data_IF_172878287110
#
_entry.id   IF_172878287110
#
_cell.length_a   1.000
_cell.length_b   1.000
_cell.length_c   1.000
_cell.angle_alpha   90.00
_cell.angle_beta   90.00
_cell.angle_gamma   90.00
#
_symmetry.space_group_name_H-M   'P 1'
#
loop_
_entity.id
_entity.type
_entity.pdbx_description
1 polymer ?
#
# COMPACT_ATOMS: atom_id res chain seq x y z
N UNK A 1 19.86 3.89 -4.86
CA UNK A 1 19.73 5.29 -4.25
C UNK A 1 19.43 4.11 -2.88
N UNK A 2 20.95 4.46 -2.09
CA UNK A 2 20.28 3.82 -0.36
C UNK A 2 19.22 4.74 0.46
N UNK A 3 18.48 4.47 1.08
CA UNK A 3 17.56 5.39 1.88
C UNK A 3 18.33 6.36 2.61
N UNK A 4 18.23 7.63 2.92
CA UNK A 4 18.92 8.72 3.69
C UNK A 4 18.57 8.64 4.99
N UNK A 5 19.03 8.24 5.91
CA UNK A 5 18.75 8.49 7.54
C UNK A 5 19.17 9.77 8.11
N UNK A 6 17.95 10.73 8.60
CA UNK A 6 18.21 11.80 9.05
C UNK A 6 18.21 11.91 10.29
N UNK A 7 18.52 12.77 11.25
CA UNK A 7 18.56 13.41 12.31
C UNK A 7 17.46 13.71 13.01
N UNK A 8 16.77 13.55 13.80
CA UNK A 8 15.11 14.17 14.26
C UNK A 8 15.74 14.64 15.47
N UNK A 9 15.51 16.05 16.03
CA UNK A 9 14.90 16.17 17.24
C UNK A 9 13.81 17.66 16.98
N UNK A 10 12.95 17.52 18.06
CA UNK A 10 11.79 18.09 18.19
C UNK A 10 11.31 18.25 19.50
N UNK A 11 11.11 19.74 19.69
CA UNK A 11 10.58 19.76 21.07
C UNK A 11 8.63 19.98 21.21
N UNK A 12 7.99 19.23 22.04
CA UNK A 12 6.52 18.74 21.88
C UNK A 12 6.49 20.43 23.51
N UNK A 13 5.55 20.69 23.46
CA UNK A 13 5.15 21.40 24.68
C UNK A 13 3.79 21.37 25.63
N UNK A 14 3.55 21.28 26.66
CA UNK A 14 2.69 20.60 27.76
C UNK A 14 2.38 21.78 28.43
N UNK A 15 0.96 22.07 28.69
CA UNK A 15 0.74 22.37 30.24
C UNK A 15 0.70 21.57 31.20
N UNK A 16 0.42 21.72 32.85
CA UNK A 16 0.29 21.11 33.95
C UNK A 16 -0.97 20.24 33.69
N UNK A 17 -1.92 20.61 32.61
CA UNK A 17 -3.27 19.43 32.67
C UNK A 17 -3.00 18.37 31.42
N UNK A 18 -2.19 19.05 30.38
CA UNK A 18 -1.83 17.97 29.37
C UNK A 18 -0.84 16.96 29.30
N UNK A 19 -0.13 17.21 30.53
CA UNK A 19 1.43 16.83 30.34
C UNK A 19 1.12 14.60 30.95
N UNK A 20 0.27 14.91 31.66
CA UNK A 20 -0.21 13.12 32.20
C UNK A 20 -0.85 12.39 31.06
N UNK A 21 -1.01 13.17 29.99
CA UNK A 21 -0.84 11.78 28.66
C UNK A 21 0.35 11.54 28.09
N UNK A 22 1.14 12.23 28.19
CA UNK A 22 2.53 12.04 27.59
C UNK A 22 2.98 11.30 28.67
N UNK A 23 3.07 11.62 29.98
CA UNK A 23 3.51 10.87 31.12
C UNK A 23 3.15 9.17 31.02
N UNK A 24 1.83 9.16 30.92
CA UNK A 24 1.18 7.60 30.62
C UNK A 24 1.48 7.17 29.08
N UNK A 25 2.00 7.67 28.27
CA UNK A 25 2.37 7.38 27.06
C UNK A 25 4.37 6.66 27.45
N UNK A 26 5.03 7.69 28.02
CA UNK A 26 6.24 7.38 28.30
C UNK A 26 6.71 6.40 29.44
N UNK A 27 6.20 6.41 30.36
CA UNK A 27 6.30 5.40 31.50
C UNK A 27 5.43 4.21 30.96
N UNK A 28 4.70 4.18 30.04
CA UNK A 28 3.72 3.17 29.68
C UNK A 28 2.88 2.35 30.58
N UNK A 29 2.45 3.67 31.34
CA UNK A 29 1.33 3.60 31.93
C UNK A 29 -0.01 3.25 31.73
N UNK A 30 -0.38 3.50 30.57
CA UNK A 30 -1.63 2.91 29.77
C UNK A 30 -1.98 1.29 29.59
N UNK A 31 -3.24 1.41 29.66
CA UNK A 31 -3.49 -0.74 29.35
C UNK A 31 -3.93 -0.40 27.38
N UNK A 32 -4.23 0.59 26.99
CA UNK A 32 -4.34 0.62 25.52
C UNK A 32 -3.62 1.56 24.91
N UNK A 33 -3.13 1.50 23.76
CA UNK A 33 -2.02 2.72 23.12
C UNK A 33 -2.73 2.89 21.55
N UNK A 34 -3.04 3.98 21.24
CA UNK A 34 -3.55 4.53 20.03
C UNK A 34 -2.39 4.30 18.65
N UNK A 35 -0.84 3.97 19.22
CA UNK A 35 -0.06 3.25 18.43
C UNK A 35 -0.06 1.46 18.02
N UNK A 36 -1.26 1.10 17.68
CA UNK A 36 -1.05 -0.21 17.02
C UNK A 36 -0.18 -1.14 16.84
N UNK A 37 1.23 -0.36 17.09
CA UNK A 37 2.51 -0.67 16.48
C UNK A 37 3.29 -1.22 18.22
N UNK A 38 2.45 -0.93 18.91
CA UNK A 38 3.28 -0.87 20.54
C UNK A 38 3.54 -2.47 21.05
N UNK A 39 4.19 -3.29 20.87
CA UNK A 39 4.94 -4.29 21.71
C UNK A 39 4.38 -4.53 23.10
N UNK A 40 3.62 -4.90 24.12
CA UNK A 40 3.87 -4.77 25.58
C UNK A 40 4.83 -5.94 25.75
N UNK A 41 4.91 -6.83 25.08
CA UNK A 41 6.09 -7.72 25.61
C UNK A 41 7.33 -7.19 25.81
N UNK A 42 7.78 -6.52 24.92
CA UNK A 42 8.92 -5.47 24.27
C UNK A 42 9.40 -4.77 25.51
N UNK A 43 8.19 -4.12 26.25
CA UNK A 43 8.08 -2.94 27.21
C UNK A 43 9.37 -3.02 27.97
N UNK A 44 9.74 -4.54 28.66
CA UNK A 44 10.79 -4.69 29.34
C UNK A 44 12.36 -4.38 28.70
N UNK A 45 12.50 -3.57 27.52
CA UNK A 45 13.62 -3.48 26.47
C UNK A 45 13.82 -1.95 26.99
N UNK A 46 13.12 -1.63 27.18
CA UNK A 46 12.62 0.25 27.10
C UNK A 46 14.09 0.80 28.26
N UNK A 47 14.99 1.39 28.10
CA UNK A 47 16.05 2.05 28.96
C UNK A 47 15.46 3.75 29.75
N UNK A 48 15.96 3.41 30.70
CA UNK A 48 15.55 4.92 31.71
C UNK A 48 16.99 5.22 31.87
N UNK A 49 16.88 6.52 30.99
CA UNK A 49 18.55 7.18 31.51
C UNK A 49 18.00 8.19 32.63
N UNK A 50 16.89 8.40 33.00
CA UNK A 50 16.57 9.33 34.27
C UNK A 50 15.12 9.16 34.40
N UNK A 51 14.96 8.56 35.28
CA UNK A 51 14.01 7.59 35.89
C UNK A 51 13.04 9.39 36.92
N UNK A 52 11.30 9.04 37.19
CA UNK A 52 10.61 9.95 37.80
C UNK A 52 9.79 9.50 38.88
N UNK A 53 10.63 9.03 39.88
CA UNK A 53 9.87 8.12 41.11
C UNK A 53 8.17 8.64 41.38
N UNK A 54 7.98 10.17 40.88
CA UNK A 54 6.70 10.11 41.28
C UNK A 54 5.99 10.70 40.13
N UNK A 55 4.64 11.81 39.94
CA UNK A 55 4.19 12.04 38.23
C UNK A 55 4.58 13.27 38.24
N UNK A 56 5.31 13.27 37.18
CA UNK A 56 5.79 14.83 36.43
C UNK A 56 5.17 16.08 37.33
N UNK A 57 3.83 16.14 37.65
CA UNK A 57 3.45 17.48 37.73
C UNK A 57 3.65 17.44 39.77
N UNK A 58 3.82 16.13 40.25
CA UNK A 58 4.19 16.04 41.79
C UNK A 58 5.94 16.62 41.40
N UNK A 59 6.59 16.05 40.65
CA UNK A 59 8.01 16.40 40.74
C UNK A 59 8.88 17.99 40.15
N UNK A 60 7.42 18.54 39.26
CA UNK A 60 6.89 19.86 39.52
C UNK A 60 7.03 21.02 40.64
N UNK A 61 5.94 20.19 41.69
CA UNK A 61 5.39 20.77 42.70
C UNK A 61 6.48 20.81 43.77
N UNK A 62 7.34 19.81 43.86
CA UNK A 62 8.59 19.47 44.36
C UNK A 62 9.56 20.73 44.08
N UNK A 63 9.74 20.88 43.08
CA UNK A 63 10.75 22.10 42.92
C UNK A 63 10.29 23.40 43.02
N UNK A 64 8.68 23.20 42.94
CA UNK A 64 9.10 25.09 43.52
C UNK A 64 8.94 25.22 44.60
N UNK A 65 8.54 24.04 45.58
CA UNK A 65 7.78 24.42 46.80
C UNK A 65 9.00 24.60 47.28
N UNK A 66 10.47 23.83 47.12
CA UNK A 66 11.74 24.24 47.22
C UNK A 66 12.57 25.20 46.58
N UNK A 67 11.92 25.49 46.19
CA UNK A 67 12.45 26.91 45.52
C UNK A 67 13.52 26.73 44.09
N UNK A 68 13.86 25.39 43.80
CA UNK A 68 14.32 25.31 42.63
C UNK A 68 14.19 25.94 41.47
N UNK A 69 12.82 25.99 41.05
CA UNK A 69 12.29 26.45 39.89
C UNK A 69 11.04 27.52 40.43
N UNK A 70 10.60 28.44 39.66
CA UNK A 70 9.81 29.38 39.74
C UNK A 70 8.90 29.53 38.51
N UNK A 71 7.39 29.26 38.94
CA UNK A 71 6.04 29.40 37.73
C UNK A 71 5.96 31.00 38.09
N UNK A 72 6.32 31.41 38.81
CA UNK A 72 5.79 33.08 38.91
C UNK A 72 5.38 34.10 38.01
N UNK A 73 4.51 34.69 37.73
CA UNK A 73 4.01 34.98 36.76
C UNK A 73 3.22 34.21 35.37
N UNK A 74 3.33 33.07 35.60
CA UNK A 74 3.23 32.10 34.56
C UNK A 74 1.28 32.35 34.73
N UNK A 75 0.55 31.81 33.59
CA UNK A 75 -0.69 31.96 33.88
C UNK A 75 -1.28 30.29 34.41
N UNK A 76 -2.20 29.52 34.11
CA UNK A 76 -2.51 28.08 34.34
C UNK A 76 -2.84 27.22 33.20
N UNK A 77 -2.91 27.75 32.08
CA UNK A 77 -2.28 27.46 30.75
C UNK A 77 -1.42 27.45 29.92
N UNK A 78 0.00 28.26 30.88
CA UNK A 78 1.11 27.93 30.12
C UNK A 78 1.51 26.37 30.06
N UNK A 79 2.66 26.61 29.14
CA UNK A 79 3.50 25.76 28.64
C UNK A 79 4.59 25.71 29.90
N UNK A 80 4.65 24.62 30.63
CA UNK A 80 5.50 24.36 31.64
C UNK A 80 6.38 23.13 31.37
N UNK A 81 6.21 22.07 30.63
CA UNK A 81 7.16 21.40 30.29
C UNK A 81 7.38 20.93 28.74
N UNK A 82 8.58 20.81 28.45
CA UNK A 82 8.99 20.84 27.42
C UNK A 82 8.79 18.85 27.26
N UNK A 83 8.79 18.32 25.98
CA UNK A 83 9.10 17.43 25.66
C UNK A 83 10.16 16.92 24.40
N UNK A 84 11.38 17.01 24.73
CA UNK A 84 12.31 16.77 23.65
C UNK A 84 12.53 14.95 22.95
N UNK A 85 11.74 15.35 21.84
CA UNK A 85 11.73 13.65 21.13
C UNK A 85 12.95 13.73 20.40
N UNK A 86 14.24 12.68 20.50
CA UNK A 86 15.38 12.38 19.79
C UNK A 86 15.29 11.23 18.77
N UNK A 87 15.30 10.86 17.98
CA UNK A 87 15.04 9.69 16.47
C UNK A 87 16.06 9.74 15.38
N UNK A 88 16.15 8.87 14.71
CA UNK A 88 16.99 8.44 13.14
C UNK A 88 16.40 6.99 12.62
N UNK A 89 16.03 7.25 11.89
CA UNK A 89 15.55 5.49 10.96
C UNK A 89 15.89 4.54 11.68
N UNK A 90 14.62 3.96 12.14
CA UNK A 90 15.11 2.36 12.34
C UNK A 90 16.29 1.42 11.60
N UNK A 91 16.47 1.67 9.87
CA UNK A 91 17.59 1.46 9.72
C UNK A 91 18.72 0.99 9.77
N UNK A 92 19.07 2.25 10.44
CA UNK A 92 20.35 3.06 10.78
C UNK A 92 20.50 2.18 12.05
N UNK A 93 20.08 1.87 13.25
CA UNK A 93 20.20 0.95 13.70
C UNK A 93 20.53 -0.26 13.39
N UNK A 94 19.76 -0.94 12.97
CA UNK A 94 19.62 -2.19 12.34
C UNK A 94 20.99 -2.75 11.85
N UNK A 95 21.79 -1.31 11.00
CA UNK A 95 23.20 -1.36 10.26
C UNK A 95 24.06 -1.65 11.75
N UNK A 96 23.80 -0.83 12.45
CA UNK A 96 25.09 -0.54 13.58
C UNK A 96 25.18 -1.03 15.02
N UNK A 97 24.58 -2.41 15.16
CA UNK A 97 24.50 -3.48 15.46
C UNK A 97 23.03 -3.27 16.42
N UNK A 98 21.93 -2.50 16.26
CA UNK A 98 20.57 -2.71 16.78
C UNK A 98 20.41 -2.41 18.24
N UNK A 99 20.21 -3.14 18.78
CA UNK A 99 19.19 -2.61 20.18
C UNK A 99 20.91 -2.11 20.81
N UNK A 100 21.67 -2.88 20.88
CA UNK A 100 22.22 -2.78 22.23
C UNK A 100 23.38 -1.02 21.23
N UNK A 101 23.69 -1.30 20.38
CA UNK A 101 24.67 -0.18 19.77
C UNK A 101 22.91 1.38 20.20
N UNK A 102 21.88 1.35 19.92
CA UNK A 102 20.40 2.37 20.14
C UNK A 102 21.22 2.58 21.21
N UNK A 103 20.83 1.39 22.21
CA UNK A 103 21.21 1.87 23.86
C UNK A 103 22.69 3.00 23.75
N UNK A 104 23.61 2.77 23.13
CA UNK A 104 24.99 3.56 23.71
C UNK A 104 24.39 4.76 22.86
N UNK A 105 23.96 5.28 21.83
CA UNK A 105 23.38 5.85 20.91
C UNK A 105 22.76 7.25 21.68
N UNK A 106 21.31 6.19 22.49
CA UNK A 106 20.55 7.71 23.31
C UNK A 106 21.15 7.96 24.66
N UNK A 107 22.00 7.15 25.19
CA UNK A 107 22.93 7.42 26.17
C UNK A 107 23.11 8.66 25.98
N UNK A 108 24.34 8.60 24.81
CA UNK A 108 25.07 10.01 24.27
C UNK A 108 23.82 11.04 24.00
N UNK A 109 22.83 10.98 23.70
CA UNK A 109 21.31 11.89 23.03
C UNK A 109 20.88 12.56 24.44
N UNK A 110 20.95 11.65 25.56
CA UNK A 110 20.52 12.31 26.85
C UNK A 110 21.29 13.35 27.34
N UNK A 111 22.97 13.00 27.51
CA UNK A 111 23.97 13.98 27.66
C UNK A 111 23.43 14.97 27.32
N UNK A 112 23.32 14.97 25.36
CA UNK A 112 22.93 16.33 24.79
C UNK A 112 21.65 16.98 25.37
N UNK A 113 20.93 16.27 26.34
CA UNK A 113 19.40 17.19 26.38
C UNK A 113 19.95 17.62 27.78
N UNK A 114 20.94 16.93 28.90
CA UNK A 114 21.77 17.71 29.57
C UNK A 114 22.22 18.94 29.44
N UNK A 115 22.73 19.01 28.76
CA UNK A 115 23.73 20.36 28.16
C UNK A 115 22.54 21.38 27.47
N UNK A 116 21.55 20.43 26.68
CA UNK A 116 20.20 21.65 26.64
C UNK A 116 19.62 22.28 27.47
N UNK A 117 19.62 21.45 28.31
CA UNK A 117 18.53 21.73 29.88
C UNK A 117 18.97 22.04 30.70
N UNK A 118 20.07 21.63 30.93
CA UNK A 118 20.58 21.11 32.33
C UNK A 118 19.77 20.03 33.09
N UNK A 119 20.83 19.54 33.68
CA UNK A 119 20.70 17.90 34.45
C UNK A 119 19.38 18.16 35.26
N UNK A 120 19.53 18.94 36.13
CA UNK A 120 18.40 19.49 37.57
C UNK A 120 17.32 19.80 36.47
N UNK A 121 16.77 20.21 35.46
CA UNK A 121 15.69 20.23 34.54
C UNK A 121 15.43 19.77 34.10
N UNK A 122 15.64 18.22 34.07
CA UNK A 122 15.21 17.09 33.12
C UNK A 122 14.38 16.32 34.51
N UNK A 123 13.37 15.79 33.60
CA UNK A 123 12.13 15.25 35.25
C UNK A 123 12.82 13.38 34.51
N UNK A 124 12.23 13.32 33.21
CA UNK A 124 12.40 11.70 32.91
C UNK A 124 12.88 11.79 31.10
N UNK A 125 13.50 10.16 31.30
CA UNK A 125 14.32 10.23 29.96
C UNK A 125 14.29 8.96 29.34
N UNK A 126 13.53 8.72 28.95
CA UNK A 126 13.02 7.60 28.81
C UNK A 126 13.72 6.72 26.67
N UNK A 127 14.48 6.07 26.01
CA UNK A 127 13.79 5.09 25.20
C UNK A 127 13.38 4.18 24.80
N UNK A 128 12.25 4.37 23.95
CA UNK A 128 11.49 3.25 23.88
C UNK A 128 11.69 2.05 22.55
N UNK A 129 11.76 1.27 22.95
CA UNK A 129 12.61 -0.05 21.78
C UNK A 129 11.32 -1.13 21.84
N UNK A 130 9.99 -1.06 22.14
CA UNK A 130 8.75 -1.37 21.97
C UNK A 130 7.99 -1.32 20.91
N UNK A 131 8.20 -0.03 20.15
CA UNK A 131 7.36 -0.02 18.91
C UNK A 131 7.85 -0.01 17.62
N UNK A 132 7.35 -1.03 17.31
CA UNK A 132 7.58 -1.75 15.86
C UNK A 132 7.19 -1.34 14.26
N UNK A 133 8.56 -1.42 13.37
CA UNK A 133 8.19 -0.94 12.18
C UNK A 133 8.13 -2.18 11.13
N UNK A 134 6.65 -1.85 11.15
CA UNK A 134 5.94 -2.91 10.56
C UNK A 134 6.68 -2.71 8.65
N UNK A 135 7.02 -1.60 7.71
CA UNK A 135 7.44 -1.43 6.86
C UNK A 135 8.91 -2.28 6.76
N UNK A 136 9.65 -2.30 7.97
CA UNK A 136 10.74 -2.60 8.16
C UNK A 136 10.98 -4.25 8.20
N UNK A 137 10.09 -4.32 8.81
CA UNK A 137 9.75 -5.66 9.75
C UNK A 137 9.56 -6.38 8.47
N UNK A 138 8.71 -6.10 7.13
CA UNK A 138 8.33 -7.16 6.37
C UNK A 138 9.41 -7.05 5.32
N UNK A 139 10.66 -5.80 5.23
CA UNK A 139 11.50 -5.93 4.34
C UNK A 139 13.05 -6.83 4.39
N UNK A 140 12.61 -6.88 6.11
CA UNK A 140 14.21 -7.85 6.76
C UNK A 140 13.30 -9.31 7.09
N UNK A 141 11.82 -9.69 6.81
CA UNK A 141 11.46 -10.85 7.97
C UNK A 141 11.48 -11.08 8.93
N UNK A 142 12.05 -10.21 9.49
CA UNK A 142 11.85 -10.35 11.15
C UNK A 142 11.37 -9.28 11.44
N UNK A 143 11.36 -9.32 13.33
CA UNK A 143 10.46 -8.40 13.61
C UNK A 143 11.35 -7.14 14.04
N UNK A 144 11.22 -6.16 13.81
CA UNK A 144 12.48 -4.53 13.31
C UNK A 144 11.70 -3.70 14.44
N UNK A 145 12.18 -3.49 15.00
CA UNK A 145 11.30 -2.11 16.28
C UNK A 145 12.34 -0.96 15.96
N UNK A 146 11.73 0.15 16.49
CA UNK A 146 11.85 1.96 16.46
C UNK A 146 12.22 2.14 17.55
N UNK A 147 13.32 2.72 17.79
CA UNK A 147 14.26 3.51 18.90
C UNK A 147 13.75 4.81 18.64
N UNK A 148 13.21 5.56 19.70
CA UNK A 148 13.50 6.95 19.93
C UNK A 148 13.21 7.49 21.62
N UNK A 149 13.82 8.64 21.94
CA UNK A 149 13.91 8.79 23.24
C UNK A 149 13.43 10.28 23.61
N UNK A 150 12.52 9.90 24.51
CA UNK A 150 11.76 10.97 25.02
C UNK A 150 12.29 11.39 26.30
N UNK A 151 12.60 12.87 26.33
CA UNK A 151 13.54 13.64 27.33
C UNK A 151 11.90 14.68 27.56
N UNK A 152 11.64 14.48 28.86
CA UNK A 152 10.96 15.30 29.69
C UNK A 152 12.20 16.42 30.49
N UNK A 153 11.30 17.87 30.24
CA UNK A 153 12.68 18.50 30.93
C UNK A 153 11.72 20.18 31.05
N UNK A 154 12.11 20.98 32.07
CA UNK A 154 11.41 22.13 32.29
C UNK A 154 12.52 23.04 31.52
N UNK A 155 12.13 24.08 30.35
CA UNK A 155 12.59 25.50 29.77
C UNK A 155 12.90 26.63 30.87
N UNK A 156 13.98 26.08 32.14
CA UNK A 156 14.24 26.99 33.04
C UNK A 156 15.58 28.07 32.30
N UNK A 157 15.14 29.36 32.73
CA UNK A 157 15.72 30.45 32.61
C UNK A 157 16.42 31.20 33.78
N UNK A 158 17.42 31.52 33.64
CA UNK A 158 17.79 32.74 34.86
C UNK A 158 16.75 34.42 34.41
N UNK A 159 15.88 34.69 35.69
CA UNK A 159 15.24 35.89 35.55
C UNK A 159 15.88 36.77 36.33
N UNK A 160 16.18 37.91 36.43
CA UNK A 160 16.57 39.23 36.94
C UNK A 160 14.77 39.53 37.50
N UNK A 161 14.38 39.41 38.69
CA UNK A 161 13.43 40.83 39.13
C UNK A 161 14.12 41.94 39.40
N UNK A 162 13.78 43.16 38.61
CA UNK A 162 13.81 44.32 39.15
C UNK A 162 13.31 45.26 40.11
N UNK A 163 13.68 46.28 41.23
CA UNK A 163 12.61 47.01 41.84
C UNK A 163 12.07 48.11 40.69
N UNK A 164 10.02 48.17 41.30
CA UNK A 164 9.74 48.88 40.50
C UNK A 164 9.83 50.13 40.86
N UNK A 165 8.96 50.62 39.66
CA UNK A 165 8.68 52.27 39.89
C UNK A 165 8.03 52.97 41.23
N UNK A 166 7.57 51.75 41.87
CA UNK A 166 6.41 52.28 43.00
C UNK A 166 7.25 51.68 44.37
N UNK A 167 8.60 51.30 44.13
CA UNK A 167 9.86 50.80 45.23
C UNK A 167 9.96 52.42 46.02
N UNK A 168 9.70 52.49 47.15
CA UNK A 168 9.91 53.75 48.42
C UNK A 168 11.60 54.40 47.58
N UNK A 169 12.20 53.34 48.12
CA UNK A 169 13.83 54.43 47.93
C UNK A 169 13.66 54.11 45.99
N UNK A 170 14.06 55.49 45.77
CA UNK A 170 13.89 55.85 44.08
C UNK A 170 15.60 55.18 43.60
N UNK A 171 16.36 55.07 44.91
CA UNK A 171 17.87 54.80 43.99
C UNK A 171 18.09 53.37 43.60
N UNK A 172 17.07 52.63 43.75
CA UNK A 172 16.99 51.13 43.87
C UNK A 172 16.17 50.92 42.58
N UNK A 173 15.12 51.79 41.88
CA UNK A 173 14.13 51.59 41.08
C UNK A 173 15.22 50.61 39.43
N UNK A 174 15.25 49.63 38.86
CA UNK A 174 15.70 49.30 37.48
C UNK A 174 17.04 48.50 38.24
N UNK A 175 17.21 48.26 39.32
CA UNK A 175 18.70 47.16 40.18
C UNK A 175 18.23 45.89 40.21
N UNK A 176 18.73 45.38 39.89
CA UNK A 176 18.06 43.99 40.29
C UNK A 176 17.92 43.35 41.88
N UNK A 177 17.03 42.98 42.17
CA UNK A 177 16.26 43.21 43.21
C UNK A 177 16.24 41.45 44.07
N UNK A 178 15.89 40.54 42.72
CA UNK A 178 16.18 38.80 43.25
C UNK A 178 16.69 38.08 41.71
N UNK A 179 17.51 37.17 41.86
CA UNK A 179 17.17 36.31 40.40
C UNK A 179 16.58 35.22 40.91
N UNK A 180 16.10 34.89 40.15
CA UNK A 180 14.88 33.58 39.91
C UNK A 180 15.50 32.55 39.13
N UNK A 181 15.36 31.08 39.08
CA UNK A 181 14.85 29.68 38.13
C UNK A 181 13.67 30.24 37.47
N UNK A 182 13.37 31.28 36.31
CA UNK A 182 11.80 30.95 35.77
C UNK A 182 12.02 30.08 34.90
N UNK A 183 10.56 29.00 34.56
CA UNK A 183 9.66 28.30 33.87
C UNK A 183 9.69 29.46 32.38
N UNK A 184 10.42 29.52 31.66
CA UNK A 184 9.99 30.30 30.15
C UNK A 184 10.57 29.67 28.96
N UNK A 185 9.55 28.69 28.19
CA UNK A 185 9.56 27.99 27.06
C UNK A 185 9.71 29.71 25.65
N UNK A 186 9.36 30.48 25.66
CA UNK A 186 9.40 31.00 24.93
C UNK A 186 11.01 31.79 25.02
N UNK A 187 11.61 31.90 26.02
CA UNK A 187 12.99 32.58 26.40
C UNK A 187 13.99 31.56 26.23
N UNK A 188 13.70 30.49 26.60
CA UNK A 188 14.79 29.44 26.32
C UNK A 188 15.10 28.77 24.74
N UNK A 189 14.03 29.28 24.09
CA UNK A 189 14.00 28.68 22.44
C UNK A 189 13.80 29.98 21.55
N UNK A 190 14.03 31.55 22.62
CA UNK A 190 14.22 32.44 21.30
C UNK A 190 14.82 32.17 20.24
N UNK A 191 14.22 32.77 18.97
CA UNK A 191 15.14 32.74 17.85
C UNK A 191 16.07 33.68 17.62
N UNK A 192 16.85 33.48 17.01
CA UNK A 192 18.08 33.77 16.52
C UNK A 192 18.25 34.76 15.47
N UNK A 193 18.89 36.01 15.45
CA UNK A 193 19.41 36.50 13.85
C UNK A 193 20.27 35.93 12.86
N UNK A 194 19.90 35.70 11.97
CA UNK A 194 20.99 35.30 10.66
C UNK A 194 22.01 36.37 10.76
N UNK A 195 23.13 35.75 10.86
CA UNK A 195 24.25 36.48 10.38
C UNK A 195 25.18 36.10 8.90
N UNK A 196 25.91 37.15 8.32
CA UNK A 196 26.61 36.60 7.26
C UNK A 196 27.97 35.73 7.72
N UNK A 197 28.59 35.46 6.93
CA UNK A 197 29.77 35.27 7.14
C UNK A 197 31.14 36.25 7.27
N UNK A 198 30.61 37.49 7.52
CA UNK A 198 31.34 38.05 8.84
C UNK A 198 31.28 38.74 10.16
N UNK A 199 29.64 38.14 9.95
CA UNK A 199 29.26 38.18 11.15
C UNK A 199 27.95 39.58 11.41
N UNK A 200 27.56 40.32 10.08
CA UNK A 200 26.45 41.37 10.00
C UNK A 200 25.07 40.59 10.30
N UNK A 201 24.30 41.57 10.72
CA UNK A 201 22.66 41.15 10.57
C UNK A 201 22.08 40.68 9.18
N UNK A 202 21.77 39.56 8.90
CA UNK A 202 21.13 39.86 7.16
C UNK A 202 19.74 40.26 7.73
N UNK A 203 19.69 41.18 6.67
CA UNK A 203 18.20 42.02 6.63
C UNK A 203 17.13 41.52 5.34
N UNK A 204 15.95 41.08 5.89
CA UNK A 204 15.02 41.07 4.55
C UNK A 204 14.59 42.18 3.62
N UNK A 205 13.77 42.06 2.74
CA UNK A 205 13.74 43.30 1.70
C UNK A 205 12.51 44.27 2.50
N UNK A 206 12.49 44.51 3.81
CA UNK A 206 11.59 45.12 4.73
C UNK A 206 12.91 45.83 5.77
N UNK A 207 14.03 45.76 5.72
CA UNK A 207 15.07 46.12 6.48
C UNK A 207 15.05 45.86 7.54
N UNK A 208 14.39 44.42 8.24
CA UNK A 208 14.29 43.82 9.16
C UNK A 208 15.22 42.11 9.42
N UNK A 209 15.80 42.12 10.73
CA UNK A 209 16.41 41.14 11.10
C UNK A 209 16.04 39.51 10.50
N UNK A 210 16.61 38.91 9.51
CA UNK A 210 16.22 37.55 9.04
C UNK A 210 16.33 36.53 10.34
N UNK A 211 15.22 36.20 11.11
CA UNK A 211 15.22 35.42 12.43
C UNK A 211 15.27 33.78 11.56
N UNK A 212 16.14 32.99 12.51
CA UNK A 212 16.29 31.65 12.39
C UNK A 212 15.53 31.08 13.76
N UNK A 213 14.69 29.99 13.27
CA UNK A 213 13.61 29.47 14.09
C UNK A 213 14.96 28.45 15.26
N UNK A 214 14.51 28.73 16.45
CA UNK A 214 15.52 28.07 17.55
C UNK A 214 15.11 26.55 17.14
N UNK A 215 14.63 25.86 17.02
CA UNK A 215 14.30 24.24 17.14
C UNK A 215 14.95 23.72 15.38
N UNK A 216 15.37 24.87 14.60
CA UNK A 216 16.61 24.50 13.01
C UNK A 216 17.80 24.89 13.99
N UNK A 217 18.03 25.66 15.11
CA UNK A 217 19.26 25.81 15.55
C UNK A 217 19.78 24.16 16.41
N UNK A 218 18.42 23.65 17.08
CA UNK A 218 18.39 22.35 17.85
C UNK A 218 18.90 20.98 16.67
N UNK A 219 18.34 21.19 15.70
CA UNK A 219 18.73 20.13 14.84
C UNK A 219 19.99 19.99 14.59
N UNK A 220 20.74 21.30 14.11
CA UNK A 220 22.01 21.46 13.60
C UNK A 220 22.51 21.06 14.89
N UNK A 221 22.83 21.87 15.80
CA UNK A 221 23.19 21.09 17.70
C UNK A 221 23.09 19.85 17.69
N UNK A 222 22.22 19.53 17.44
CA UNK A 222 21.66 18.00 17.35
C UNK A 222 23.29 16.94 16.80
N UNK A 223 22.28 17.46 15.58
CA UNK A 223 23.63 16.50 14.49
C UNK A 223 24.96 16.78 15.04
N UNK A 224 25.54 17.77 14.75
CA UNK A 224 27.05 18.24 15.23
C UNK A 224 27.29 17.17 16.48
N UNK A 225 26.38 16.98 17.54
CA UNK A 225 26.70 16.95 19.02
C UNK A 225 27.12 15.35 18.60
N UNK A 226 25.89 14.37 18.08
CA UNK A 226 26.27 13.68 17.97
C UNK A 226 27.13 13.16 16.64
N UNK A 227 27.60 13.40 15.94
CA UNK A 227 28.78 13.99 14.80
C UNK A 227 29.82 13.67 15.72
N UNK A 228 30.30 14.82 16.24
CA UNK A 228 31.35 15.37 17.45
C UNK A 228 31.87 13.48 18.62
N UNK A 229 30.72 13.28 18.45
CA UNK A 229 30.83 11.67 19.65
C UNK A 229 31.09 11.05 18.91
N UNK A 230 31.44 10.39 17.54
CA UNK A 230 31.67 9.30 16.67
C UNK A 230 30.81 9.06 16.07
N UNK A 231 29.36 9.10 16.24
CA UNK A 231 28.01 8.69 15.51
C UNK A 231 28.15 9.27 13.95
N UNK A 232 27.86 8.33 12.64
CA UNK A 232 28.21 8.76 11.39
C UNK A 232 26.88 8.47 10.36
N UNK A 233 27.10 8.34 9.45
CA UNK A 233 25.94 7.59 8.65
C UNK A 233 24.25 8.39 8.95
N UNK A 234 23.83 9.10 9.42
CA UNK A 234 22.93 10.18 9.24
C UNK A 234 23.54 11.25 8.89
N UNK A 235 22.26 12.17 8.57
CA UNK A 235 22.53 13.46 8.01
C UNK A 235 21.38 14.74 8.86
N UNK A 236 21.43 15.76 8.96
CA UNK A 236 20.77 16.69 9.20
C UNK A 236 19.53 16.70 8.54
N UNK A 237 18.37 16.78 9.66
CA UNK A 237 17.23 17.63 8.34
C UNK A 237 16.97 18.18 7.29
N UNK A 238 16.31 18.46 6.25
CA UNK A 238 16.41 19.85 5.69
C UNK A 238 16.39 20.73 5.87
N UNK A 239 17.49 21.95 5.45
CA UNK A 239 17.82 23.34 6.09
C UNK A 239 16.75 23.47 5.85
N UNK A 240 15.62 25.37 6.53
CA UNK A 240 14.51 25.51 6.01
C UNK A 240 13.18 25.21 5.71
N UNK A 241 13.39 23.90 5.58
CA UNK A 241 12.07 22.87 5.93
C UNK A 241 10.42 23.62 6.42
N UNK A 242 9.89 23.79 5.35
CA UNK A 242 8.19 23.98 6.18
C UNK A 242 7.42 22.90 6.31
N UNK A 243 8.15 21.66 6.03
CA UNK A 243 7.17 20.70 6.18
C UNK A 243 6.07 20.76 7.29
N UNK A 244 5.17 20.72 7.48
CA UNK A 244 4.16 20.57 8.75
C UNK A 244 3.98 19.23 9.28
N UNK A 245 4.22 19.17 10.43
CA UNK A 245 4.54 17.77 11.44
C UNK A 245 3.04 16.97 11.49
N UNK A 246 2.80 15.94 11.21
CA UNK A 246 1.84 15.14 11.09
C UNK A 246 1.78 14.41 12.37
N UNK A 247 0.89 14.03 12.73
CA UNK A 247 0.54 13.18 13.78
C UNK A 247 0.58 11.73 13.29
N UNK A 248 1.15 10.57 13.97
CA UNK A 248 1.68 9.11 13.66
C UNK A 248 0.21 8.83 13.32
N UNK A 249 -0.93 8.84 13.53
CA UNK A 249 -2.33 8.46 12.76
C UNK A 249 -2.62 9.14 11.04
N UNK A 250 -2.23 10.26 11.32
CA UNK A 250 -1.88 11.20 9.85
C UNK A 250 -0.98 10.75 8.74
N UNK A 251 0.30 10.54 9.71
CA UNK A 251 1.62 9.80 8.88
C UNK A 251 1.25 8.51 8.54
N UNK A 252 0.63 7.46 9.33
CA UNK A 252 0.40 6.17 8.64
C UNK A 252 -1.11 6.01 7.41
N UNK A 253 -1.98 6.80 8.03
CA UNK A 253 -3.13 7.60 7.28
C UNK A 253 -2.41 7.52 5.92
N UNK A 254 -1.11 8.59 5.75
CA UNK A 254 -0.73 9.18 3.96
C UNK A 254 0.02 8.43 3.87
N UNK A 255 0.86 6.92 4.65
CA UNK A 255 1.60 5.93 3.86
C UNK A 255 0.53 5.00 3.21
N UNK A 256 0.13 4.38 4.17
CA UNK A 256 -1.52 3.55 3.60
C UNK A 256 -1.69 4.27 2.20
N UNK A 257 -2.04 5.80 2.22
CA UNK A 257 -3.28 6.56 0.57
C UNK A 257 -1.58 6.15 -0.18
N UNK A 258 -0.42 6.53 -0.16
CA UNK A 258 0.47 6.20 -0.78
C UNK A 258 1.08 4.71 -1.37
N UNK A 259 0.89 4.07 -0.49
CA UNK A 259 0.84 2.75 -0.93
C UNK A 259 -0.49 1.83 -1.70
N UNK A 260 -1.39 2.05 -1.93
CA UNK A 260 -2.99 1.89 -1.90
C UNK A 260 -2.43 2.61 -3.49
N UNK A 261 -2.43 3.88 -3.70
CA UNK A 261 -2.09 4.21 -4.99
C UNK A 261 -1.40 3.75 -6.05
N UNK A 262 0.02 3.03 -5.23
CA UNK A 262 1.21 2.75 -5.91
C UNK A 262 0.68 0.94 -6.77
N UNK A 263 -0.42 0.31 -5.22
CA UNK A 263 -0.80 -1.07 -5.85
C UNK A 263 -1.73 -0.48 -7.35
N UNK A 264 -2.67 0.18 -6.78
CA UNK A 264 -3.49 0.72 -7.94
C UNK A 264 -2.93 0.90 -9.45
N UNK A 265 -1.87 1.99 -9.45
CA UNK A 265 -1.00 2.24 -10.81
C UNK A 265 -0.75 0.54 -11.32
N UNK A 266 0.09 0.14 -10.24
CA UNK A 266 0.24 -1.28 -10.89
C UNK A 266 -0.44 -2.60 -11.55
N UNK A 267 -1.98 -2.66 -10.97
CA UNK A 267 -3.08 -2.95 -11.20
C UNK A 267 -3.37 -2.27 -12.81
N UNK A 268 -3.96 -1.11 -12.72
CA UNK A 268 -3.74 -0.19 -13.93
C UNK A 268 -2.92 -1.16 -15.18
N UNK A 269 -1.52 -0.80 -14.86
CA UNK A 269 -0.46 -1.31 -15.72
C UNK A 269 -0.45 -3.13 -16.32
N UNK A 270 -0.90 -3.82 -14.93
CA UNK A 270 -0.98 -5.03 -15.26
C UNK A 270 -2.59 -5.20 -15.98
N UNK A 271 -3.76 -4.45 -16.35
CA UNK A 271 -4.53 -4.55 -16.67
C UNK A 271 -4.46 -4.31 -18.47
N UNK A 272 -3.47 -2.84 -18.77
CA UNK A 272 -3.70 -2.48 -19.69
C UNK A 272 -2.67 -3.69 -20.88
N UNK A 273 -1.92 -4.13 -20.06
CA UNK A 273 -1.06 -5.43 -20.94
C UNK A 273 -2.05 -6.86 -21.13
N UNK A 274 -2.90 -7.01 -20.04
CA UNK A 274 -3.61 -7.72 -20.12
C UNK A 274 -5.25 -7.74 -21.50
N UNK A 275 -5.05 -6.54 -21.69
CA UNK A 275 -5.92 -6.05 -22.65
C UNK A 275 -5.53 -6.13 -24.07
N UNK A 276 -4.14 -5.90 -24.03
CA UNK A 276 -3.53 -6.10 -25.07
C UNK A 276 -3.27 -7.63 -25.62
N UNK A 277 -3.15 -8.34 -24.65
CA UNK A 277 -2.82 -9.89 -24.73
C UNK A 277 -3.81 -11.10 -25.27
N UNK A 278 -5.08 -10.03 -24.68
CA UNK A 278 -6.69 -10.34 -25.29
C UNK A 278 -6.85 -9.89 -26.68
N UNK A 279 -6.36 -8.38 -27.02
CA UNK A 279 -6.71 -8.55 -28.56
C UNK A 279 -5.41 -9.46 -29.48
N UNK A 280 -4.80 -9.44 -28.82
CA UNK A 280 -3.35 -10.36 -29.45
C UNK A 280 -3.99 -11.77 -30.02
N UNK A 281 -4.45 -12.28 -28.70
CA UNK A 281 -5.28 -13.78 -29.10
C UNK A 281 -6.91 -13.84 -29.52
N UNK A 282 -7.02 -12.45 -29.68
CA UNK A 282 -8.42 -12.52 -30.93
C UNK A 282 -8.19 -12.55 -32.35
N UNK A 283 -7.01 -11.46 -32.64
CA UNK A 283 -6.38 -11.64 -33.72
C UNK A 283 -5.81 -12.63 -34.41
N UNK A 284 -5.26 -13.44 -33.49
CA UNK A 284 -4.55 -14.38 -33.21
C UNK A 284 -5.69 -15.98 -34.19
N UNK A 285 -6.88 -16.17 -33.23
CA UNK A 285 -8.26 -16.72 -34.07
C UNK A 285 -8.40 -16.35 -35.02
N UNK A 286 -8.73 -15.51 -35.17
CA UNK A 286 -9.62 -14.88 -36.69
C UNK A 286 -8.33 -15.81 -37.68
N UNK A 287 -7.18 -15.18 -37.54
CA UNK A 287 -5.98 -15.75 -38.41
C UNK A 287 -6.41 -17.45 -38.52
N UNK A 288 -6.21 -18.31 -37.13
CA UNK A 288 -6.38 -19.70 -37.37
C UNK A 288 -7.88 -20.61 -37.78
N UNK A 289 -8.86 -19.74 -38.04
CA UNK A 289 -10.21 -19.50 -38.03
C UNK A 289 -10.01 -19.60 -40.25
N UNK A 290 -9.41 -18.34 -40.64
CA UNK A 290 -8.74 -18.47 -42.09
C UNK A 290 -7.95 -19.51 -42.45
N UNK A 291 -6.99 -19.62 -41.91
CA UNK A 291 -6.19 -20.98 -42.46
C UNK A 291 -7.05 -22.28 -42.52
N UNK A 292 -7.87 -22.57 -41.39
CA UNK A 292 -8.74 -23.98 -41.31
C UNK A 292 -9.88 -23.72 -42.63
N UNK A 293 -10.50 -22.71 -42.98
CA UNK A 293 -10.99 -22.46 -44.15
C UNK A 293 -10.17 -22.65 -45.33
N UNK A 294 -9.34 -22.12 -45.53
CA UNK A 294 -8.41 -22.71 -46.97
C UNK A 294 -8.25 -23.85 -46.89
N UNK A 295 -7.74 -24.90 -45.60
CA UNK A 295 -7.45 -26.23 -45.25
C UNK A 295 -8.89 -26.91 -45.75
N UNK A 296 -9.84 -26.55 -45.85
CA UNK A 296 -10.73 -27.14 -46.22
C UNK A 296 -11.25 -26.84 -47.60
N UNK A 297 -11.22 -25.67 -48.42
CA UNK A 297 -11.03 -25.20 -49.89
C UNK A 297 -10.09 -26.10 -50.51
N UNK A 298 -8.92 -26.24 -50.07
CA UNK A 298 -7.74 -27.57 -50.35
C UNK A 298 -8.22 -28.91 -50.61
N UNK A 299 -8.77 -29.30 -49.32
CA UNK A 299 -9.32 -30.58 -49.56
C UNK A 299 -10.15 -31.08 -50.45
N UNK A 300 -10.90 -29.89 -50.22
CA UNK A 300 -12.40 -30.36 -51.66
C UNK A 300 -11.67 -30.24 -53.09
N UNK A 301 -10.67 -29.45 -53.53
CA UNK A 301 -9.79 -29.79 -54.48
C UNK A 301 -9.06 -30.84 -54.69
N UNK A 302 -8.50 -31.41 -53.60
CA UNK A 302 -7.81 -32.46 -53.92
C UNK A 302 -8.77 -33.37 -54.22
N UNK A 303 -9.99 -33.82 -53.64
CA UNK A 303 -10.89 -34.26 -53.90
C UNK A 303 -11.17 -34.80 -55.45
N UNK A 304 -11.69 -33.35 -55.31
CA UNK A 304 -11.95 -33.05 -56.78
C UNK A 304 -11.08 -33.75 -57.92
N UNK A 305 -9.93 -33.16 -57.65
CA UNK A 305 -8.91 -33.91 -58.74
C UNK A 305 -8.35 -35.40 -58.29
N UNK A 306 -9.22 -35.79 -57.52
CA UNK A 306 -8.78 -37.61 -57.78
C UNK A 306 -10.50 -37.63 -58.71
N UNK A 307 -11.03 -37.12 -58.95
CA UNK A 307 -12.17 -37.78 -59.45
C UNK A 307 -12.09 -37.26 -61.29
N UNK A 308 -11.63 -36.32 -61.23
CA UNK A 308 -10.98 -35.86 -62.68
C UNK A 308 -9.53 -37.07 -63.07
N UNK A 309 -9.24 -37.57 -62.57
CA UNK A 309 -7.84 -38.46 -62.69
C UNK A 309 -8.39 -39.63 -63.17
N UNK A 310 -9.64 -40.50 -62.56
CA UNK A 310 -10.56 -41.57 -63.44
C UNK A 310 -11.09 -41.19 -64.60
N UNK A 311 -11.61 -40.19 -65.34
CA UNK A 311 -12.23 -39.53 -66.08
C UNK A 311 -10.56 -39.57 -67.17
N UNK A 312 -9.32 -39.39 -66.87
CA UNK A 312 -8.36 -39.04 -68.03
C UNK A 312 -7.90 -40.69 -68.15
N UNK A 313 -7.68 -41.66 -67.24
CA UNK A 313 -7.51 -42.77 -67.62
C UNK A 313 -8.86 -43.48 -68.49
N UNK A 314 -9.66 -42.89 -68.44
CA UNK A 314 -10.52 -43.67 -69.98
C UNK A 314 -10.43 -42.90 -71.31
N UNK A 315 -9.40 -42.19 -71.29
CA UNK A 315 -8.99 -41.91 -72.38
C UNK A 315 -8.75 -43.02 -73.23
N UNK A 316 -9.37 -42.85 -74.46
CA UNK A 316 -8.91 -44.01 -75.55
C UNK A 316 -8.13 -42.81 -76.65
N UNK A 317 -6.82 -43.08 -76.51
CA UNK A 317 -5.87 -42.41 -77.54
C UNK A 317 -5.81 -43.29 -78.95
N UNK A 318 -6.74 -43.16 -79.23
CA UNK A 318 -6.55 -44.27 -80.90
C UNK A 318 -5.07 -44.57 -81.48
N UNK A 319 -5.65 -45.92 -82.33
CA UNK A 319 -4.67 -46.86 -83.09
C UNK A 319 -3.49 -45.30 -84.27
N UNK A 320 -2.41 -45.49 -84.17
CA UNK A 320 -1.37 -44.87 -85.48
C UNK A 320 -1.79 -45.94 -86.52
N UNK A 321 -2.23 -45.18 -87.77
CA UNK A 321 -1.72 -45.39 -89.66
C UNK A 321 -0.46 -45.79 -89.78
N UNK A 322 -0.43 -46.65 -90.57
CA UNK A 322 0.51 -47.32 -90.86
C UNK A 322 1.63 -46.94 -91.90
N UNK A 323 1.45 -45.48 -92.41
CA UNK A 323 2.30 -44.64 -93.19
C UNK A 323 2.08 -42.93 -92.87
N UNK A 324 2.06 -42.61 -91.76
CA UNK A 324 2.83 -41.85 -91.30
C UNK A 324 2.72 -41.34 -89.58
N UNK A 325 3.70 -40.63 -89.08
CA UNK A 325 3.49 -40.41 -87.37
C UNK A 325 2.42 -39.11 -87.27
N UNK A 326 1.23 -39.22 -87.48
CA UNK A 326 0.03 -38.54 -86.88
C UNK A 326 -1.07 -39.37 -86.68
N UNK A 327 -1.40 -38.90 -85.31
CA UNK A 327 -2.34 -39.85 -84.23
C UNK A 327 -3.85 -38.61 -84.72
N UNK A 328 -4.63 -39.12 -85.00
CA UNK A 328 -6.15 -38.77 -84.82
C UNK A 328 -6.63 -38.95 -83.44
N UNK A 329 -7.22 -37.16 -82.70
CA UNK A 329 -7.39 -37.40 -81.61
C UNK A 329 -8.90 -36.71 -81.93
N UNK A 330 -10.14 -37.00 -81.39
CA UNK A 330 -11.53 -36.62 -81.56
C UNK A 330 -10.87 -35.02 -80.90
N UNK A 331 -11.42 -34.17 -81.25
CA UNK A 331 -11.77 -32.89 -81.08
C UNK A 331 -12.05 -32.40 -79.40
N UNK A 332 -13.16 -32.89 -78.71
CA UNK A 332 -13.53 -33.28 -77.61
C UNK A 332 -12.20 -33.60 -76.67
N UNK A 333 -11.74 -34.48 -77.45
CA UNK A 333 -10.66 -34.97 -76.47
C UNK A 333 -9.24 -34.31 -76.62
N UNK A 334 -9.14 -33.40 -77.40
CA UNK A 334 -7.87 -32.40 -77.56
C UNK A 334 -8.35 -31.27 -76.83
N UNK A 335 -9.37 -31.07 -76.61
CA UNK A 335 -10.20 -29.76 -76.26
C UNK A 335 -9.67 -30.30 -74.60
N UNK A 336 -10.05 -31.48 -73.93
CA UNK A 336 -9.80 -31.75 -72.62
C UNK A 336 -8.67 -31.51 -72.53
N UNK A 337 -7.36 -32.84 -73.24
CA UNK A 337 -6.46 -32.75 -73.33
C UNK A 337 -5.36 -31.70 -73.26
N UNK A 338 -5.91 -29.98 -73.86
CA UNK A 338 -5.21 -28.53 -73.85
C UNK A 338 -5.76 -27.80 -71.99
N UNK A 339 -7.19 -28.62 -72.05
CA UNK A 339 -7.31 -28.16 -71.00
C UNK A 339 -6.81 -28.83 -69.19
N UNK A 340 -6.58 -30.03 -69.61
CA UNK A 340 -6.06 -30.37 -68.34
C UNK A 340 -4.37 -30.33 -68.49
N UNK A 341 -3.98 -30.10 -69.41
CA UNK A 341 -2.56 -29.37 -69.50
C UNK A 341 -2.24 -28.57 -68.64
N UNK A 342 -3.17 -27.19 -69.29
CA UNK A 342 -2.90 -25.91 -68.58
C UNK A 342 -3.57 -25.85 -67.21
N UNK A 343 -4.33 -26.96 -66.68
CA UNK A 343 -3.95 -26.95 -65.36
C UNK A 343 -3.30 -28.01 -64.53
N UNK A 344 -2.95 -28.45 -65.02
CA UNK A 344 -1.33 -29.21 -64.61
C UNK A 344 -0.34 -28.41 -64.24
N UNK A 345 0.00 -27.31 -65.16
CA UNK A 345 0.81 -26.36 -64.70
C UNK A 345 0.67 -25.34 -63.85
N UNK A 346 -0.61 -25.07 -63.49
CA UNK A 346 -1.30 -24.18 -62.18
C UNK A 346 -1.07 -25.16 -61.42
N UNK A 347 -1.42 -26.49 -61.38
CA UNK A 347 -1.54 -26.87 -59.71
C UNK A 347 0.55 -27.41 -59.95
N UNK A 348 0.96 -27.75 -60.20
CA UNK A 348 2.41 -27.63 -60.38
C UNK A 348 3.05 -26.29 -59.53
N UNK A 349 2.83 -25.18 -60.10
CA UNK A 349 2.66 -24.35 -59.25
C UNK A 349 2.59 -24.06 -57.60
N UNK A 350 0.75 -24.33 -57.93
CA UNK A 350 0.56 -24.32 -56.34
C UNK A 350 1.23 -25.20 -55.29
N UNK A 351 1.51 -26.51 -56.35
CA UNK A 351 1.88 -27.78 -55.31
C UNK A 351 3.38 -27.19 -55.07
N UNK A 352 4.24 -26.19 -55.57
CA UNK A 352 5.86 -25.40 -55.20
C UNK A 352 5.53 -24.84 -54.31
N UNK A 353 4.52 -23.85 -54.23
CA UNK A 353 4.14 -22.82 -53.00
C UNK A 353 3.62 -23.81 -52.06
N UNK A 354 2.77 -24.98 -51.43
CA UNK A 354 2.12 -25.49 -51.03
C UNK A 354 3.42 -26.22 -49.89
N UNK A 355 4.26 -26.38 -50.98
CA UNK A 355 5.85 -27.43 -50.24
C UNK A 355 6.55 -26.22 -49.40
N UNK A 356 6.81 -25.23 -49.80
CA UNK A 356 7.79 -24.14 -49.34
C UNK A 356 6.79 -23.61 -48.28
N UNK A 357 5.33 -23.08 -48.17
CA UNK A 357 4.83 -23.18 -46.45
C UNK A 357 4.83 -24.34 -46.16
N UNK A 358 4.88 -25.75 -45.84
CA UNK A 358 5.17 -26.70 -45.27
C UNK A 358 6.68 -27.05 -45.07
N UNK A 359 7.35 -26.50 -45.46
CA UNK A 359 8.48 -26.43 -44.90
C UNK A 359 8.60 -25.25 -43.50
N UNK A 360 8.33 -24.99 -43.90
CA UNK A 360 8.07 -23.10 -43.14
C UNK A 360 7.63 -23.53 -41.62
N UNK A 361 5.83 -24.19 -41.90
CA UNK A 361 5.43 -24.68 -40.80
C UNK A 361 5.91 -25.70 -40.02
N UNK A 362 7.19 -26.80 -40.64
CA UNK A 362 7.76 -27.61 -40.11
C UNK A 362 8.62 -26.79 -39.05
N UNK A 363 9.61 -25.66 -39.57
CA UNK A 363 10.37 -25.48 -39.40
C UNK A 363 9.80 -24.78 -37.79
N UNK A 364 8.57 -23.77 -37.63
CA UNK A 364 8.30 -23.33 -37.08
C UNK A 364 7.71 -24.24 -35.40
N UNK A 365 7.11 -25.40 -36.23
CA UNK A 365 6.49 -26.41 -35.72
C UNK A 365 7.89 -27.00 -34.68
N UNK A 366 8.87 -27.55 -35.11
CA UNK A 366 9.87 -27.58 -34.83
C UNK A 366 10.78 -26.77 -33.42
N UNK A 367 10.33 -25.56 -33.79
CA UNK A 367 11.01 -24.40 -33.23
C UNK A 367 10.15 -24.29 -31.76
N UNK A 368 8.77 -24.33 -32.08
CA UNK A 368 7.98 -24.24 -30.48
C UNK A 368 8.31 -26.13 -29.84
N UNK A 369 8.43 -26.45 -30.08
CA UNK A 369 8.25 -27.60 -29.80
C UNK A 369 9.95 -27.84 -29.05
N UNK A 370 10.85 -27.25 -29.41
CA UNK A 370 12.41 -27.45 -28.50
C UNK A 370 11.90 -26.30 -27.91
N UNK A 371 11.37 -25.52 -27.90
CA UNK A 371 11.22 -24.06 -26.67
C UNK A 371 10.41 -24.74 -25.42
N UNK A 372 9.37 -25.62 -25.89
CA UNK A 372 8.60 -26.35 -24.76
C UNK A 372 9.11 -27.50 -24.50
N UNK A 373 10.37 -27.79 -24.81
CA UNK A 373 10.88 -29.11 -24.46
C UNK A 373 10.65 -29.57 -23.13
N UNK A 374 11.24 -28.71 -22.47
CA UNK A 374 11.42 -29.01 -21.31
C UNK A 374 10.00 -29.13 -20.12
N UNK A 375 8.91 -27.93 -20.24
CA UNK A 375 7.99 -28.01 -20.08
C UNK A 375 7.18 -29.26 -20.21
N UNK A 376 6.93 -30.19 -21.33
CA UNK A 376 6.66 -31.31 -21.86
C UNK A 376 7.07 -32.42 -21.19
N UNK A 377 8.13 -32.08 -20.89
CA UNK A 377 8.82 -33.06 -20.04
C UNK A 377 8.67 -33.20 -18.48
N UNK A 378 8.29 -31.66 -18.30
CA UNK A 378 7.68 -32.11 -16.75
C UNK A 378 6.18 -32.30 -16.65
N UNK A 379 5.64 -32.08 -17.48
CA UNK A 379 4.33 -32.95 -17.66
C UNK A 379 4.30 -34.42 -17.81
N UNK A 380 4.96 -34.83 -18.71
CA UNK A 380 5.08 -36.38 -18.67
C UNK A 380 6.08 -36.97 -17.28
N UNK A 381 6.98 -36.34 -16.70
CA UNK A 381 7.53 -37.09 -15.28
C UNK A 381 6.37 -36.71 -14.22
N UNK A 382 5.63 -35.16 -14.07
CA UNK A 382 5.07 -35.46 -13.01
C UNK A 382 3.79 -34.65 -12.91
N UNK A 383 2.44 -35.07 -13.84
CA UNK A 383 1.63 -33.93 -14.77
C UNK A 383 0.51 -33.71 -13.46
N UNK A 384 0.46 -34.32 -12.22
CA UNK A 384 -0.01 -33.77 -11.30
C UNK A 384 0.80 -32.53 -10.01
N UNK A 385 2.02 -32.86 -10.44
CA UNK A 385 2.65 -31.46 -9.12
C UNK A 385 3.22 -30.34 -10.75
N UNK A 386 2.73 -30.56 -11.65
CA UNK A 386 3.10 -29.33 -12.45
C UNK A 386 1.77 -28.45 -12.30
N UNK A 387 0.70 -29.44 -12.68
CA UNK A 387 -1.19 -28.99 -13.21
C UNK A 387 -0.98 -28.11 -11.45
N UNK A 388 -0.54 -28.86 -10.21
CA UNK A 388 -0.88 -28.14 -8.75
C UNK A 388 0.15 -26.95 -8.61
N UNK A 389 1.08 -27.33 -8.90
CA UNK A 389 2.24 -25.87 -8.93
C UNK A 389 1.62 -24.68 -9.67
N UNK A 390 1.35 -24.79 -11.19
CA UNK A 390 0.43 -23.39 -12.13
C UNK A 390 -0.71 -23.12 -11.44
N UNK A 391 -1.76 -24.28 -10.85
CA UNK A 391 -2.62 -24.12 -9.57
C UNK A 391 -2.28 -22.97 -8.39
N UNK A 392 -1.32 -23.37 -7.88
CA UNK A 392 -0.97 -22.79 -6.72
C UNK A 392 -0.34 -21.18 -7.36
N UNK A 393 0.45 -20.88 -8.36
CA UNK A 393 0.63 -19.70 -9.15
C UNK A 393 -0.21 -18.65 -9.07
N UNK A 394 -1.61 -19.19 -9.35
CA UNK A 394 -2.43 -18.56 -10.12
C UNK A 394 -4.14 -18.67 -8.51
N UNK A 395 -3.86 -19.01 -7.84
CA UNK A 395 -4.55 -19.04 -6.53
C UNK A 395 -4.69 -18.03 -5.88
N UNK A 396 -3.78 -17.09 -5.64
CA UNK A 396 -3.90 -15.75 -5.23
C UNK A 396 -4.89 -15.06 -5.80
N UNK A 397 -4.69 -14.69 -7.28
CA UNK A 397 -5.13 -13.91 -8.19
C UNK A 397 -6.77 -14.84 -8.53
N UNK A 398 -7.11 -15.47 -8.31
CA UNK A 398 -8.45 -16.42 -8.47
C UNK A 398 -9.07 -16.10 -7.32
N UNK A 399 -8.22 -16.17 -6.10
CA UNK A 399 -9.15 -15.82 -4.47
C UNK A 399 -9.64 -14.07 -4.65
N UNK A 400 -8.47 -13.65 -5.16
CA UNK A 400 -8.49 -11.81 -5.21
C UNK A 400 -10.05 -11.94 -6.07
N UNK A 401 -9.82 -12.22 -7.47
CA UNK A 401 -10.55 -11.86 -8.21
C UNK A 401 -12.14 -12.52 -7.40
N UNK A 402 -12.51 -13.71 -6.96
CA UNK A 402 -13.24 -13.95 -5.95
C UNK A 402 -14.00 -12.81 -5.22
N UNK A 403 -12.69 -12.18 -4.11
CA UNK A 403 -12.73 -11.76 -3.45
C UNK A 403 -13.53 -10.50 -3.53
N UNK A 404 -13.03 -9.86 -5.10
CA UNK A 404 -13.53 -8.03 -5.69
C UNK A 404 -14.64 -8.81 -6.53
N UNK A 405 -15.18 -9.87 -6.38
CA UNK A 405 -17.04 -9.99 -7.01
C UNK A 405 -17.67 -10.07 -5.98
N UNK A 406 -17.57 -10.78 -4.97
CA UNK A 406 -18.34 -10.94 -3.45
C UNK A 406 -18.23 -9.48 -2.73
N UNK A 407 -17.59 -8.64 -2.93
CA UNK A 407 -17.67 -7.32 -2.62
C UNK A 407 -18.11 -6.14 -3.36
N UNK A 408 -17.99 -6.50 -4.65
CA UNK A 408 -18.74 -5.72 -5.57
C UNK A 408 -20.26 -5.81 -5.09
N UNK A 409 -20.71 -7.18 -5.12
CA UNK A 409 -21.89 -8.07 -5.55
C UNK A 409 -22.62 -7.52 -3.89
N UNK A 410 -22.10 -7.39 -2.76
CA UNK A 410 -22.30 -6.82 -1.48
C UNK A 410 -22.53 -4.92 -1.72
N UNK A 411 -21.93 -4.54 -2.23
CA UNK A 411 -22.04 -2.82 -2.39
C UNK A 411 -23.15 -2.83 -3.49
N UNK A 412 -23.00 -3.54 -4.29
CA UNK A 412 -24.66 -3.49 -5.35
C UNK A 412 -25.68 -3.83 -4.68
N UNK A 413 -25.88 -4.64 -3.14
CA UNK A 413 -27.10 -5.62 -2.41
C UNK A 413 -27.04 -3.96 -1.80
N UNK A 414 -26.27 -3.28 -1.49
CA UNK A 414 -26.27 -2.57 -0.06
C UNK A 414 -26.84 -1.13 -1.04
N UNK A 415 -26.36 -0.90 -1.61
CA UNK A 415 -26.62 0.43 -2.79
C UNK A 415 -28.24 -0.01 -3.28
N UNK A 416 -28.87 -1.23 -3.11
CA UNK A 416 -30.29 -1.32 -4.10
C UNK A 416 -31.24 -1.29 -3.33
N UNK A 417 -31.06 -2.22 -2.26
CA UNK A 417 -31.36 -2.71 -1.36
C UNK A 417 -31.82 -2.68 0.50
N UNK A 418 -32.49 -2.29 1.24
CA UNK A 418 -32.39 -2.16 2.72
C UNK A 418 -32.06 -3.41 3.75
N UNK A 419 -31.80 -2.67 4.52
CA UNK A 419 -31.05 -4.12 5.52
C UNK A 419 -31.99 -5.95 5.62
N UNK A 420 -33.24 -5.24 5.59
CA UNK A 420 -34.34 -6.60 5.69
C UNK A 420 -34.60 -6.85 4.44
N UNK A 421 -34.65 -6.01 3.11
CA UNK A 421 -34.27 -7.35 1.99
C UNK A 421 -33.53 -7.94 1.40
N UNK A 422 -32.13 -7.82 1.91
CA UNK A 422 -30.89 -8.07 2.05
C UNK A 422 -31.09 -9.52 2.64
N UNK A 423 -31.62 -9.31 3.68
CA UNK A 423 -31.49 -10.54 4.78
C UNK A 423 -32.70 -11.34 3.90
N UNK A 424 -33.63 -11.26 3.41
CA UNK A 424 -34.62 -11.81 2.08
C UNK A 424 -33.86 -12.70 1.48
N UNK A 425 -33.09 -11.62 0.59
CA UNK A 425 -32.17 -12.19 -0.65
C UNK A 425 -31.23 -13.29 -0.43
N UNK A 426 -30.94 -13.07 1.30
CA UNK A 426 -29.90 -14.03 1.43
C UNK A 426 -30.35 -15.72 1.65
N UNK A 427 -31.19 -15.59 1.92
CA UNK A 427 -32.01 -16.53 2.72
C UNK A 427 -33.24 -17.05 1.48
N UNK A 428 -33.37 -16.73 0.45
CA UNK A 428 -33.84 -17.40 -0.95
C UNK A 428 -33.63 -18.66 -1.00
N UNK A 429 -34.54 -19.45 -1.36
CA UNK A 429 -33.81 -21.25 -1.84
C UNK A 429 -33.16 -21.23 -2.72
N UNK A 430 -31.99 -22.06 -2.76
CA UNK A 430 -31.43 -22.36 -3.87
C UNK A 430 -32.10 -22.75 -5.42
N UNK A 431 -33.33 -23.15 -5.96
CA UNK A 431 -33.52 -22.80 -6.70
C UNK A 431 -33.92 -21.12 -6.95
N UNK A 432 -34.28 -20.56 -6.20
CA UNK A 432 -34.63 -19.17 -6.73
C UNK A 432 -32.99 -18.56 -7.14
N UNK A 433 -32.09 -19.30 -6.17
CA UNK A 433 -30.71 -18.38 -6.51
C UNK A 433 -30.56 -18.84 -8.06
N UNK A 434 -30.42 -20.13 -8.46
CA UNK A 434 -30.56 -20.44 -9.61
C UNK A 434 -31.29 -20.00 -10.90
N UNK A 435 -32.73 -19.54 -10.30
CA UNK A 435 -33.21 -19.03 -11.19
C UNK A 435 -32.63 -17.54 -11.62
N UNK A 436 -32.45 -16.89 -10.43
CA UNK A 436 -31.83 -15.13 -10.55
C UNK A 436 -30.26 -15.35 -11.80
N UNK A 437 -29.49 -16.67 -11.36
CA UNK A 437 -28.33 -16.42 -11.86
C UNK A 437 -28.64 -16.55 -13.47
N UNK A 438 -29.98 -17.01 -14.22
CA UNK A 438 -30.38 -16.67 -15.18
C UNK A 438 -30.44 -15.39 -16.06
N UNK A 439 -30.35 -14.74 -14.98
CA UNK A 439 -30.64 -12.44 -15.50
C UNK A 439 -29.49 -11.95 -15.44
N UNK A 440 -29.77 -10.56 -15.92
CA UNK A 440 -28.23 -9.58 -16.01
C UNK A 440 -29.12 -8.45 -15.53
N UNK A 441 -28.33 -7.70 -14.86
CA UNK A 441 -28.69 -6.06 -14.98
C UNK A 441 -29.96 -5.58 -14.70
N UNK A 442 -30.86 -4.54 -15.31
CA UNK A 442 -32.08 -4.47 -14.86
C UNK A 442 -33.39 -5.04 -14.74
N UNK A 443 -32.83 -6.48 -15.75
CA UNK A 443 -33.78 -7.59 -15.64
C UNK A 443 -33.77 -8.22 -14.21
N UNK A 444 -32.18 -9.03 -14.12
CA UNK A 444 -32.28 -9.23 -12.96
C UNK A 444 -32.67 -9.12 -11.61
N UNK A 445 -32.45 -7.37 -11.54
CA UNK A 445 -33.13 -6.75 -10.74
C UNK A 445 -34.87 -6.26 -10.24
N UNK A 446 -35.38 -6.29 -11.58
CA UNK A 446 -36.68 -6.50 -11.27
C UNK A 446 -37.31 -8.15 -10.95
N UNK A 447 -36.53 -8.80 -11.22
CA UNK A 447 -37.01 -10.36 -10.64
C UNK A 447 -36.45 -9.96 -9.54
N UNK A 448 -35.31 -9.68 -8.95
CA UNK A 448 -34.96 -9.52 -7.27
C UNK A 448 -35.90 -8.63 -6.20
N UNK A 449 -36.78 -7.81 -6.81
CA UNK A 449 -37.52 -6.99 -6.20
C UNK A 449 -38.73 -7.95 -5.77
N UNK A 450 -39.35 -8.50 -7.36
CA UNK A 450 -40.46 -9.54 -7.09
C UNK A 450 -40.88 -10.81 -6.11
N UNK A 451 -39.32 -11.13 -6.03
CA UNK A 451 -39.17 -12.20 -5.45
C UNK A 451 -39.00 -11.81 -3.67
N UNK A 452 -38.44 -10.29 -3.47
CA UNK A 452 -38.55 -9.74 -2.07
C UNK A 452 -39.82 -9.96 -1.66
N UNK A 453 -40.92 -8.93 -2.93
CA UNK A 453 -42.34 -8.61 -2.68
C UNK A 453 -43.05 -10.53 -2.05
N UNK A 454 -42.34 -11.16 -2.83
CA UNK A 454 -43.23 -13.09 -2.44
C UNK A 454 -43.02 -13.36 -1.24
N UNK A 455 -41.53 -12.99 -1.03
CA UNK A 455 -41.04 -14.09 0.58
C UNK A 455 -41.36 -12.84 1.71
N UNK A 456 -41.88 -11.61 1.58
CA UNK A 456 -41.97 -10.56 2.70
C UNK A 456 -43.56 -10.90 2.71
N UNK A 457 -44.25 -11.07 1.68
CA UNK A 457 -45.89 -11.74 1.37
C UNK A 457 -45.74 -12.39 2.63
N UNK A 458 -45.07 -13.89 2.54
CA UNK A 458 -44.92 -14.93 3.28
C UNK A 458 -44.82 -15.14 4.81
N UNK A 459 -43.78 -13.53 4.71
CA UNK A 459 -43.12 -13.46 6.34
C UNK A 459 -44.45 -12.72 7.25
N UNK A 460 -45.20 -11.64 6.21
CA UNK A 460 -46.18 -11.05 6.50
C UNK A 460 -47.41 -12.21 7.66
N UNK A 461 -47.66 -13.08 6.61
CA UNK A 461 -48.87 -14.05 6.81
C UNK A 461 -48.54 -15.40 7.67
N UNK A 462 -47.09 -15.66 7.50
CA UNK A 462 -46.53 -16.52 9.12
C UNK A 462 -46.70 -15.74 10.21
N UNK A 463 -46.36 -14.56 10.24
CA UNK A 463 -46.45 -13.26 11.53
C UNK A 463 -47.71 -13.57 11.70
N UNK A 464 -48.93 -13.16 11.02
CA UNK A 464 -50.36 -12.90 11.41
C UNK A 464 -50.66 -14.32 11.84
N UNK A 465 -50.36 -15.51 11.42
CA UNK A 465 -50.75 -16.80 11.66
C UNK A 465 -50.42 -17.10 13.23
N UNK A 466 -49.04 -16.32 13.53
CA UNK A 466 -48.66 -16.47 14.63
C UNK A 466 -49.18 -15.73 15.79
N UNK A 467 -49.96 -14.83 15.37
CA UNK A 467 -50.22 -13.54 16.08
C UNK A 467 -51.49 -14.14 17.19
N UNK A 468 -50.95 -13.74 18.74
CA UNK A 468 -52.03 -14.02 19.59
C UNK A 468 -53.72 -14.01 19.33
N UNK A 469 -53.48 -12.59 18.59
CA UNK A 469 -55.04 -12.36 18.44
C UNK A 469 -56.00 -13.26 16.80
N UNK A 470 -54.85 -13.41 15.93
CA UNK A 470 -55.05 -14.66 15.26
C UNK A 470 -55.59 -16.03 15.93
N UNK A 471 -54.61 -16.48 16.19
CA UNK A 471 -54.85 -17.96 17.56
C UNK A 471 -56.05 -17.79 18.37
N UNK A 472 -56.32 -17.12 19.35
CA UNK A 472 -57.77 -16.74 19.71
C UNK A 472 -58.83 -16.70 19.11
N UNK A 473 -58.95 -16.03 17.84
CA UNK A 473 -60.10 -16.23 16.59
C UNK A 473 -60.17 -17.35 15.87
N UNK A 474 -58.76 -18.28 16.20
CA UNK A 474 -59.15 -19.54 15.34
C UNK A 474 -59.50 -20.07 16.53
N UNK A 475 -59.17 -20.66 17.89
CA UNK A 475 -59.41 -21.21 18.93
C UNK A 475 -61.23 -20.88 19.39
N UNK A 476 -61.48 -19.34 19.59
CA UNK A 476 -62.99 -19.54 19.28
C UNK A 476 -63.73 -19.64 18.66
N UNK A 477 -62.99 -19.98 17.46
CA UNK A 477 -64.16 -20.43 16.02
C UNK A 477 -64.08 -21.91 16.02
N UNK A 478 -63.22 -22.53 16.45
CA UNK A 478 -63.31 -24.20 16.59
C UNK A 478 -63.51 -24.79 18.28
N UNK A 479 -64.53 -23.62 19.03
CA UNK A 479 -64.95 -24.12 20.02
C UNK A 479 -66.27 -23.78 19.31
N UNK A 480 -66.69 -23.27 18.73
CA UNK A 480 -68.21 -23.04 18.15
C UNK A 480 -68.37 -24.24 17.06
#
# INVERSE_FOLDING_TARGET
MGKTNYSVARVVTYTKQSIGKAERHNERKNKVYSNMNVDLEQTKNNVHYKTCNTTYNERLKELVDTGTVSLRGLKDNAKVFDELVLDINSDYFEKHGGYDFAKKFYEEAYHFAEKEYGKDNIISAVMHADEQNIALTEEYGKPIYHYHLHVIALPVVKKEIKYSKRTKDKSLVGKVKETIMQVSHSKKWKSQKALDNEGNEILNDKGKPVLIKSYSLLQDRFYKYMSDNGYKDFIRGEKGSNAEHLSDLEYKAKKEKEKLQAITDKVKEQQAKFAENASAIEETKKQKNQVQQELNDIKKDVDDYKSYKGDIDNIDVGKSKFFGKKIELDNNDYQNLVKYAKKGVVADVEITKLKDENIKLKHDFNELKEKTRDFIRAIAYAPTKVMNFFKSLFKEEEQEKQRQLELAEQQRLEKLYTPAEREILANITDYDKEYLNRFEGETRERIERGLIEEYEKELRYKEKINSSEYKKRRADRDAR
#
